data_IF_688827550131
#
_entry.id   IF_688827550131
#
_cell.length_a   1.000
_cell.length_b   1.000
_cell.length_c   1.000
_cell.angle_alpha   90.00
_cell.angle_beta   90.00
_cell.angle_gamma   90.00
#
_symmetry.space_group_name_H-M   'P 1'
#
loop_
_entity.id
_entity.type
_entity.pdbx_description
1 polymer ?
#
# COMPACT_ATOMS: atom_id res chain seq x y z
N UNK A 1 -6.13 -29.19 60.70
CA UNK A 1 -7.10 -29.00 62.10
C UNK A 1 -7.75 -28.00 60.34
N UNK A 2 -8.76 -29.61 59.94
CA UNK A 2 -9.65 -29.48 58.60
C UNK A 2 -10.70 -28.27 58.75
N UNK A 3 -11.44 -27.02 58.33
CA UNK A 3 -12.66 -26.76 57.97
C UNK A 3 -13.09 -26.89 56.85
N UNK A 4 -13.94 -27.59 55.83
CA UNK A 4 -14.89 -27.82 55.32
C UNK A 4 -15.53 -25.98 55.51
N UNK A 5 -15.45 -25.72 53.84
CA UNK A 5 -17.13 -24.51 54.06
C UNK A 5 -17.42 -25.33 52.36
N UNK A 6 -18.54 -25.83 52.90
CA UNK A 6 -19.41 -26.49 51.86
C UNK A 6 -20.77 -25.54 51.04
N UNK A 7 -20.78 -25.26 50.03
CA UNK A 7 -21.65 -25.12 48.81
C UNK A 7 -22.75 -24.62 49.39
N UNK A 8 -23.32 -23.55 48.49
CA UNK A 8 -24.36 -23.44 48.47
C UNK A 8 -24.98 -23.33 46.65
N UNK A 9 -25.27 -23.89 46.02
CA UNK A 9 -25.03 -24.48 44.42
C UNK A 9 -26.52 -23.56 44.60
N UNK A 10 -26.57 -22.64 43.94
CA UNK A 10 -27.69 -21.36 43.09
C UNK A 10 -27.87 -22.00 41.45
N UNK A 11 -29.39 -22.27 41.89
CA UNK A 11 -29.60 -23.46 40.76
C UNK A 11 -29.18 -22.03 39.29
N UNK A 12 -28.61 -22.23 38.08
CA UNK A 12 -28.23 -21.62 36.77
C UNK A 12 -29.21 -20.93 36.05
N UNK A 13 -30.45 -20.99 36.42
CA UNK A 13 -32.41 -20.60 36.04
C UNK A 13 -32.23 -18.49 36.70
N UNK A 14 -31.61 -18.71 37.86
CA UNK A 14 -31.57 -17.14 38.62
C UNK A 14 -30.51 -16.66 37.85
N UNK A 15 -29.28 -16.47 37.07
CA UNK A 15 -28.45 -16.04 36.81
C UNK A 15 -28.89 -15.09 35.31
N UNK A 16 -29.94 -15.73 34.87
CA UNK A 16 -30.22 -15.25 33.24
C UNK A 16 -31.14 -14.10 33.52
N UNK A 17 -32.21 -14.34 35.01
CA UNK A 17 -33.02 -13.28 34.99
C UNK A 17 -32.15 -11.97 35.42
N UNK A 18 -30.90 -11.95 36.60
CA UNK A 18 -30.25 -10.93 36.69
C UNK A 18 -29.29 -9.99 35.82
N UNK A 19 -29.36 -10.65 34.91
CA UNK A 19 -28.17 -10.06 33.67
C UNK A 19 -29.08 -9.36 32.30
N UNK A 20 -30.66 -10.05 32.62
CA UNK A 20 -31.78 -8.81 31.66
C UNK A 20 -32.23 -7.71 32.09
N UNK A 21 -32.45 -7.11 33.28
CA UNK A 21 -32.73 -6.51 34.36
C UNK A 21 -31.41 -5.17 34.07
N UNK A 22 -30.53 -5.21 33.36
CA UNK A 22 -29.35 -3.86 33.31
C UNK A 22 -29.73 -3.39 32.17
N UNK A 23 -30.12 -3.80 30.87
CA UNK A 23 -30.45 -3.21 29.31
C UNK A 23 -31.30 -2.60 29.59
N UNK A 24 -32.02 -2.29 30.25
CA UNK A 24 -33.40 -0.87 30.42
C UNK A 24 -33.04 0.27 31.04
N UNK A 25 -31.83 0.98 30.90
CA UNK A 25 -31.95 2.02 31.24
C UNK A 25 -30.66 3.22 30.37
N UNK A 26 -31.42 4.28 29.62
CA UNK A 26 -30.80 4.84 28.68
C UNK A 26 -30.89 5.27 26.96
N UNK A 27 -32.41 5.39 26.56
CA UNK A 27 -33.10 6.22 25.91
C UNK A 27 -32.65 7.80 26.03
N UNK A 28 -31.75 8.44 26.14
CA UNK A 28 -31.68 9.58 26.28
C UNK A 28 -31.66 10.18 24.82
N UNK A 29 -33.18 10.67 24.60
CA UNK A 29 -34.02 11.28 23.33
C UNK A 29 -32.75 12.38 23.06
N UNK A 30 -31.82 13.08 22.31
CA UNK A 30 -31.27 14.20 21.82
C UNK A 30 -32.13 14.94 21.37
N UNK A 31 -33.31 15.53 20.87
CA UNK A 31 -33.89 16.45 20.25
C UNK A 31 -32.87 16.62 18.66
N UNK A 32 -33.47 16.35 17.87
CA UNK A 32 -32.85 16.73 16.34
C UNK A 32 -32.52 18.61 16.58
N UNK A 33 -31.59 19.10 16.92
CA UNK A 33 -31.42 20.70 16.18
C UNK A 33 -31.23 20.76 14.68
N UNK A 34 -32.48 21.56 14.63
CA UNK A 34 -32.25 22.08 12.91
C UNK A 34 -30.90 22.37 12.29
N UNK A 35 -30.73 21.28 11.12
CA UNK A 35 -29.49 21.29 10.25
C UNK A 35 -29.87 22.41 9.31
N UNK A 36 -29.61 23.72 9.05
CA UNK A 36 -29.85 24.54 7.88
C UNK A 36 -28.50 23.70 6.67
N UNK A 37 -29.09 23.35 6.11
CA UNK A 37 -28.66 22.94 4.71
C UNK A 37 -27.63 24.33 3.54
N UNK A 38 -27.22 23.98 4.10
CA UNK A 38 -26.36 25.58 3.27
C UNK A 38 -25.79 25.01 2.16
N UNK A 39 -26.73 24.67 1.27
CA UNK A 39 -26.80 23.94 -0.53
C UNK A 39 -25.49 24.43 -1.24
N UNK A 40 -25.63 25.92 -1.03
CA UNK A 40 -24.64 26.91 -2.03
C UNK A 40 -22.94 26.61 -1.47
N UNK A 41 -22.96 25.80 -0.54
CA UNK A 41 -21.30 25.73 -0.12
C UNK A 41 -20.64 24.01 -0.38
N UNK A 42 -21.64 23.29 -0.77
CA UNK A 42 -21.23 21.98 -0.78
C UNK A 42 -21.28 21.81 -2.16
N UNK A 43 -21.91 22.31 -3.31
CA UNK A 43 -21.32 21.75 -4.51
C UNK A 43 -20.08 23.05 -5.13
N UNK A 44 -19.26 23.86 -4.44
CA UNK A 44 -17.92 24.37 -4.72
C UNK A 44 -16.99 24.04 -3.67
N UNK A 45 -16.97 23.18 -2.90
CA UNK A 45 -16.35 22.30 -2.27
C UNK A 45 -16.07 20.94 -2.76
N UNK A 46 -17.29 20.68 -3.64
CA UNK A 46 -16.90 19.56 -4.31
C UNK A 46 -16.02 19.23 -6.06
N UNK A 47 -16.36 20.77 -6.53
CA UNK A 47 -15.66 21.30 -7.47
C UNK A 47 -14.51 21.48 -6.92
N UNK A 48 -13.74 22.06 -6.59
CA UNK A 48 -12.80 22.98 -5.47
C UNK A 48 -11.91 21.35 -5.13
N UNK A 49 -12.00 20.33 -4.82
CA UNK A 49 -11.65 18.76 -4.49
C UNK A 49 -11.48 18.29 -5.92
N UNK A 50 -12.35 18.19 -6.76
CA UNK A 50 -12.80 17.01 -7.91
C UNK A 50 -11.31 17.86 -8.87
N UNK A 51 -11.32 19.53 -8.95
CA UNK A 51 -10.31 19.95 -9.79
C UNK A 51 -8.54 19.93 -9.04
N UNK A 52 -8.47 19.73 -7.67
CA UNK A 52 -7.33 20.07 -6.85
C UNK A 52 -7.11 18.31 -7.16
N UNK A 53 -7.93 16.91 -7.03
CA UNK A 53 -7.15 15.88 -7.55
C UNK A 53 -6.68 15.74 -8.17
N UNK A 54 -7.98 16.14 -9.66
CA UNK A 54 -7.18 16.29 -10.91
C UNK A 54 -5.78 16.46 -11.36
N UNK A 55 -5.59 18.09 -10.79
CA UNK A 55 -4.47 18.72 -10.82
C UNK A 55 -3.52 18.21 -10.41
N UNK A 56 -3.48 17.41 -9.16
CA UNK A 56 -2.48 16.88 -8.39
C UNK A 56 -2.30 15.31 -9.08
N UNK A 57 -3.29 14.61 -9.64
CA UNK A 57 -2.68 13.57 -10.58
C UNK A 57 -2.42 13.67 -11.67
N UNK A 58 -2.71 15.09 -12.15
CA UNK A 58 -2.01 15.25 -13.48
C UNK A 58 -0.24 16.03 -13.30
N UNK A 59 -0.16 16.43 -12.22
CA UNK A 59 1.11 16.98 -11.51
C UNK A 59 2.20 15.85 -11.27
N UNK A 60 1.06 14.37 -10.49
CA UNK A 60 2.27 13.47 -10.25
C UNK A 60 2.40 12.53 -11.19
N UNK A 61 2.03 12.42 -12.54
CA UNK A 61 2.24 11.82 -13.78
C UNK A 61 3.63 12.21 -14.30
N UNK A 62 4.22 13.36 -13.99
CA UNK A 62 5.56 14.06 -14.49
C UNK A 62 7.17 13.81 -13.42
N UNK A 63 6.27 13.22 -12.21
CA UNK A 63 7.33 12.93 -10.98
C UNK A 63 7.61 11.69 -10.87
N UNK A 64 7.73 10.57 -11.93
CA UNK A 64 8.85 9.34 -11.44
C UNK A 64 10.05 9.78 -12.15
N UNK A 65 11.14 8.75 -11.90
CA UNK A 65 12.03 8.89 -12.08
C UNK A 65 12.96 7.52 -12.73
N UNK A 66 13.88 7.21 -13.46
CA UNK A 66 14.45 5.99 -14.29
C UNK A 66 14.49 5.09 -12.53
N UNK A 67 14.54 3.57 -12.52
CA UNK A 67 14.92 2.68 -11.65
C UNK A 67 16.56 2.66 -11.90
N UNK A 68 17.02 2.49 -12.79
CA UNK A 68 18.57 2.18 -12.94
C UNK A 68 19.08 2.88 -14.47
N UNK A 69 20.46 3.33 -14.15
CA UNK A 69 20.33 4.24 -15.59
C UNK A 69 21.15 3.42 -15.99
N UNK A 70 20.65 2.80 -17.18
CA UNK A 70 21.11 1.46 -17.85
C UNK A 70 20.48 1.49 -19.33
N UNK A 71 20.39 0.95 -20.45
CA UNK A 71 19.98 0.49 -21.73
C UNK A 71 18.87 -0.50 -21.39
N UNK A 72 17.43 0.04 -21.86
CA UNK A 72 16.09 -1.21 -21.95
C UNK A 72 16.65 -2.57 -23.27
N UNK A 73 16.90 -3.52 -22.83
CA UNK A 73 16.71 -4.93 -23.53
C UNK A 73 15.50 -5.60 -23.77
N UNK A 74 14.58 -5.31 -23.20
CA UNK A 74 13.16 -5.97 -23.37
C UNK A 74 12.39 -4.60 -23.08
N UNK A 75 11.64 -4.40 -23.82
CA UNK A 75 10.21 -3.27 -23.52
C UNK A 75 8.94 -4.34 -23.08
N UNK A 76 8.49 -3.30 -22.25
CA UNK A 76 6.93 -3.94 -21.63
C UNK A 76 6.00 -4.28 -22.93
N UNK A 77 5.40 -5.87 -23.36
CA UNK A 77 4.52 -6.11 -23.91
C UNK A 77 3.72 -7.38 -23.43
N UNK A 78 2.66 -6.90 -22.86
CA UNK A 78 1.49 -8.60 -22.76
C UNK A 78 1.17 -9.63 -23.52
N UNK A 79 1.78 -9.31 -24.82
CA UNK A 79 1.47 -10.01 -25.34
C UNK A 79 2.39 -11.21 -25.70
N UNK A 80 3.67 -10.44 -25.81
CA UNK A 80 4.67 -11.52 -25.27
C UNK A 80 4.97 -11.84 -23.73
N UNK A 81 3.98 -12.10 -22.81
CA UNK A 81 3.88 -12.38 -21.61
C UNK A 81 5.05 -11.42 -21.15
N UNK A 82 5.87 -10.28 -21.30
CA UNK A 82 6.32 -9.40 -20.59
C UNK A 82 5.86 -8.01 -19.81
N UNK A 83 5.20 -8.21 -18.87
CA UNK A 83 4.72 -7.45 -18.26
C UNK A 83 5.93 -6.00 -17.63
N UNK A 84 6.96 -5.83 -17.65
CA UNK A 84 7.72 -4.90 -17.16
C UNK A 84 8.58 -4.47 -18.72
N UNK A 85 9.86 -4.05 -17.56
CA UNK A 85 11.51 -3.66 -18.26
C UNK A 85 12.73 -4.48 -18.03
N UNK A 86 13.20 -5.15 -18.92
CA UNK A 86 14.64 -5.51 -18.43
C UNK A 86 15.82 -4.33 -19.50
N UNK A 87 16.68 -4.30 -18.26
CA UNK A 87 17.65 -3.68 -18.48
C UNK A 87 18.77 -4.16 -18.86
N UNK A 88 19.71 -3.80 -19.27
CA UNK A 88 21.31 -4.23 -19.69
C UNK A 88 22.40 -3.80 -18.54
N UNK A 89 21.70 -3.69 -17.06
CA UNK A 89 22.96 -3.32 -16.06
C UNK A 89 24.40 -4.03 -16.32
N UNK A 90 24.55 -3.30 -15.53
CA UNK A 90 26.50 -3.83 -14.54
C UNK A 90 25.93 -3.88 -13.62
N UNK A 91 27.11 -5.31 -12.90
CA UNK A 91 27.00 -5.36 -11.61
C UNK A 91 27.22 -4.28 -10.93
N UNK A 92 26.33 -4.13 -9.61
CA UNK A 92 26.58 -3.11 -8.75
C UNK A 92 26.25 -1.56 -9.08
N UNK A 93 25.48 -1.17 -9.79
CA UNK A 93 24.51 -0.21 -10.39
C UNK A 93 23.27 0.13 -9.29
N UNK A 94 23.68 1.43 -9.09
CA UNK A 94 22.40 1.99 -7.84
C UNK A 94 20.88 1.88 -8.34
N UNK A 95 20.09 0.97 -7.69
CA UNK A 95 18.58 0.72 -7.97
C UNK A 95 17.75 1.79 -7.18
N UNK A 96 17.03 3.07 -7.73
CA UNK A 96 16.67 3.93 -6.75
C UNK A 96 15.01 3.64 -7.17
N UNK A 97 14.83 4.15 -6.45
CA UNK A 97 13.25 4.56 -5.83
C UNK A 97 12.41 5.22 -7.09
N UNK A 98 11.72 4.79 -8.16
CA UNK A 98 10.91 5.54 -9.15
C UNK A 98 10.25 6.56 -8.23
N UNK A 99 9.68 6.69 -7.37
CA UNK A 99 8.60 7.58 -6.55
C UNK A 99 8.60 7.51 -5.12
N UNK A 100 8.58 8.18 -4.29
CA UNK A 100 7.87 8.11 -2.96
C UNK A 100 6.74 7.07 -2.71
N UNK A 101 6.96 5.98 -2.15
CA UNK A 101 6.15 5.15 -1.30
C UNK A 101 6.58 4.65 -0.06
N UNK A 102 5.91 3.26 0.08
CA UNK A 102 6.36 2.95 1.39
C UNK A 102 6.42 0.82 0.91
N UNK A 103 7.44 0.41 1.39
CA UNK A 103 8.24 -0.82 0.99
C UNK A 103 6.80 -2.19 1.87
N UNK A 104 6.42 -2.53 0.95
CA UNK A 104 5.43 -3.83 1.45
C UNK A 104 5.96 -5.33 0.95
N UNK A 105 7.10 -5.09 0.60
CA UNK A 105 7.76 -6.47 0.40
C UNK A 105 9.23 -6.36 0.11
N UNK A 106 10.63 -6.85 1.07
CA UNK A 106 11.67 -7.01 0.67
C UNK A 106 12.38 -8.25 1.11
N UNK A 107 12.80 -8.90 -0.15
CA UNK A 107 13.55 -10.43 0.19
C UNK A 107 13.45 -10.85 -1.05
N UNK A 108 13.54 -12.35 -0.92
CA UNK A 108 14.60 -13.59 -2.13
C UNK A 108 13.58 -14.72 -1.79
N UNK A 109 12.09 -15.11 -1.41
CA UNK A 109 11.65 -16.00 -0.88
C UNK A 109 10.98 -16.14 -2.40
N UNK A 110 10.75 -15.48 -3.48
CA UNK A 110 10.24 -15.74 -4.60
C UNK A 110 11.64 -16.13 -5.58
N UNK A 111 11.66 -17.15 -5.67
CA UNK A 111 13.19 -17.99 -6.14
C UNK A 111 13.29 -17.46 -7.61
N UNK A 112 12.18 -17.24 -8.48
CA UNK A 112 12.32 -16.75 -9.90
C UNK A 112 12.51 -15.49 -10.30
N UNK A 113 12.50 -14.93 -9.41
CA UNK A 113 12.33 -13.31 -9.29
C UNK A 113 13.79 -12.70 -8.69
N UNK A 114 14.41 -13.61 -8.25
CA UNK A 114 15.98 -13.17 -6.92
C UNK A 114 15.65 -12.31 -6.21
N UNK A 115 16.32 -11.24 -5.15
CA UNK A 115 16.01 -10.51 -4.36
C UNK A 115 14.97 -9.29 -5.02
N UNK A 116 13.84 -9.21 -4.22
CA UNK A 116 12.93 -7.96 -5.00
C UNK A 116 12.53 -7.39 -4.06
N UNK A 117 12.15 -6.07 -4.34
CA UNK A 117 11.57 -5.17 -3.49
C UNK A 117 10.34 -4.82 -4.75
N UNK A 118 9.25 -4.44 -3.39
CA UNK A 118 8.09 -3.93 -4.01
C UNK A 118 7.96 -2.76 -3.25
N UNK A 119 7.52 -1.87 -3.69
CA UNK A 119 7.11 -0.60 -2.97
C UNK A 119 5.42 0.16 -3.83
N UNK A 120 4.83 0.18 -2.70
CA UNK A 120 3.68 1.02 -2.69
C UNK A 120 3.56 2.47 -2.91
N UNK A 121 3.00 2.94 -3.66
CA UNK A 121 2.70 4.38 -4.34
C UNK A 121 1.55 4.96 -3.75
N UNK A 122 1.25 6.37 -3.74
CA UNK A 122 0.00 6.57 -3.88
C UNK A 122 -0.68 6.43 -4.94
N UNK A 123 -2.28 6.17 -4.79
CA UNK A 123 -3.04 6.13 -5.74
C UNK A 123 -2.97 4.75 -6.96
N UNK A 124 -2.83 3.83 -5.68
CA UNK A 124 -2.71 2.11 -5.99
C UNK A 124 -2.13 1.78 -7.14
N UNK A 125 -0.90 2.89 -7.40
CA UNK A 125 0.50 2.14 -7.99
C UNK A 125 1.76 1.47 -7.50
N UNK A 126 1.86 0.74 -7.41
CA UNK A 126 2.88 -0.32 -7.17
C UNK A 126 4.37 -0.17 -8.24
N UNK A 127 5.46 0.01 -7.70
CA UNK A 127 6.58 -0.86 -8.50
C UNK A 127 7.52 -2.07 -8.02
N UNK A 128 8.21 -2.50 -8.83
CA UNK A 128 8.70 -4.05 -8.24
C UNK A 128 9.94 -3.82 -8.87
N UNK A 129 10.63 -4.21 -8.07
CA UNK A 129 12.75 -4.12 -8.67
C UNK A 129 12.59 -5.73 -8.56
N UNK A 130 13.57 -6.41 -9.08
CA UNK A 130 13.69 -7.59 -8.99
C UNK A 130 15.10 -7.92 -9.76
N UNK A 131 16.00 -9.15 -9.45
CA UNK A 131 17.29 -9.08 -9.55
C UNK A 131 18.14 -8.37 -9.18
N UNK A 132 17.82 -7.85 -7.57
CA UNK A 132 18.86 -7.24 -6.89
C UNK A 132 20.13 -8.20 -6.46
N UNK A 133 21.41 -7.92 -6.11
CA UNK A 133 22.43 -8.13 -6.06
C UNK A 133 21.96 -8.33 -4.49
N UNK A 134 22.18 -6.88 -4.35
CA UNK A 134 21.78 -6.22 -2.45
C UNK A 134 20.44 -5.52 -2.17
N UNK A 135 20.04 -5.35 -0.90
CA UNK A 135 18.68 -4.99 -0.62
C UNK A 135 19.32 -4.28 0.61
N UNK A 136 19.13 -2.61 0.36
CA UNK A 136 19.32 -1.67 1.62
C UNK A 136 17.68 -1.60 2.11
N UNK A 137 16.93 -2.05 1.97
CA UNK A 137 15.41 -1.80 2.81
C UNK A 137 15.04 -2.51 3.48
N UNK A 138 13.94 -2.37 4.28
CA UNK A 138 12.91 -3.45 4.96
C UNK A 138 11.77 -2.99 4.75
N UNK A 139 10.97 -3.92 4.89
CA UNK A 139 9.38 -3.84 4.43
C UNK A 139 8.99 -3.29 6.01
N UNK A 140 8.09 -2.27 5.34
CA UNK A 140 7.70 -1.38 6.33
C UNK A 140 8.11 0.17 6.20
N UNK A 141 9.43 0.37 5.17
CA UNK A 141 10.29 1.57 5.42
C UNK A 141 9.65 2.43 4.58
N UNK A 142 9.59 3.61 4.56
CA UNK A 142 9.22 4.76 4.02
C UNK A 142 10.47 5.20 3.00
N UNK A 143 10.38 5.57 1.56
CA UNK A 143 10.95 6.08 0.68
C UNK A 143 10.74 7.14 0.08
N UNK A 144 11.67 8.18 -0.45
CA UNK A 144 11.69 8.98 -1.02
C UNK A 144 12.15 8.69 -2.37
N UNK A 145 11.68 8.98 -3.48
CA UNK A 145 11.68 9.39 -4.69
C UNK A 145 13.51 9.75 -5.08
N UNK A 146 13.85 8.78 -5.75
CA UNK A 146 15.76 8.37 -5.89
C UNK A 146 16.62 8.04 -5.16
N UNK A 147 16.00 7.62 -3.88
CA UNK A 147 17.08 7.14 -2.94
C UNK A 147 16.83 5.65 -3.41
N UNK A 148 18.43 5.37 -2.99
CA UNK A 148 19.22 4.37 -3.66
C UNK A 148 18.68 3.43 -2.13
N UNK A 149 18.03 1.97 -3.15
CA UNK A 149 17.04 0.84 -1.89
C UNK A 149 17.89 -0.69 -2.32
N UNK A 150 18.57 -0.33 -3.63
CA UNK A 150 19.65 -2.13 -3.62
C UNK A 150 20.49 -1.43 -4.64
N UNK A 151 21.41 -2.41 -5.32
CA UNK A 151 22.01 -2.41 -5.88
C UNK A 151 21.69 -3.50 -7.40
N UNK A 152 21.98 -3.73 -8.25
CA UNK A 152 21.79 -4.42 -9.72
C UNK A 152 23.17 -5.98 -9.55
N UNK A 153 22.13 -7.24 -9.79
CA UNK A 153 22.99 -8.18 -10.17
C UNK A 153 23.71 -8.62 -11.33
N UNK A 154 24.14 -9.75 -11.41
CA UNK A 154 24.97 -10.21 -12.93
C UNK A 154 23.26 -10.11 -13.50
N UNK A 155 22.40 -10.93 -13.11
CA UNK A 155 21.33 -10.77 -14.27
C UNK A 155 20.83 -9.66 -14.63
N UNK A 156 20.56 -9.27 -16.05
CA UNK A 156 19.55 -8.37 -16.33
C UNK A 156 18.40 -7.67 -15.12
N UNK A 157 18.65 -6.73 -15.11
CA UNK A 157 17.25 -6.31 -13.95
C UNK A 157 16.41 -5.82 -14.43
N UNK A 158 15.58 -6.66 -13.86
CA UNK A 158 13.79 -6.42 -13.97
C UNK A 158 13.09 -5.55 -13.21
N UNK A 159 12.75 -4.57 -13.73
CA UNK A 159 11.41 -3.75 -13.41
C UNK A 159 9.95 -3.64 -13.63
N UNK A 160 8.84 -3.88 -13.00
CA UNK A 160 7.43 -3.91 -13.44
C UNK A 160 7.11 -2.78 -12.57
N UNK A 161 5.88 -1.99 -13.18
CA UNK A 161 4.71 -1.50 -12.51
C UNK A 161 3.58 -1.27 -12.44
N UNK A 162 2.63 -1.51 -11.79
CA UNK A 162 1.16 -1.99 -11.71
C UNK A 162 0.35 -0.81 -11.05
N UNK A 163 -1.01 -0.59 -11.86
CA UNK A 163 -1.27 0.11 -11.26
C UNK A 163 -3.06 -0.58 -10.64
N UNK A 164 -3.22 -0.71 -9.30
CA UNK A 164 -3.63 -1.48 -8.34
C UNK A 164 -3.38 -3.40 -8.71
N UNK A 165 -3.88 -4.32 -9.18
CA UNK A 165 -3.34 -5.48 -9.93
C UNK A 165 -2.90 -5.90 -11.02
N UNK A 166 -2.96 -4.65 -12.01
CA UNK A 166 -2.51 -4.81 -13.46
C UNK A 166 -1.43 -4.26 -13.61
N UNK A 167 -1.23 -5.22 -14.17
CA UNK A 167 0.53 -4.33 -14.94
C UNK A 167 0.21 -3.28 -16.17
N UNK A 168 1.11 -2.50 -15.83
CA UNK A 168 0.69 -1.16 -16.59
C UNK A 168 2.51 -0.84 -17.46
N UNK A 169 2.50 -0.24 -18.70
CA UNK A 169 3.56 0.20 -18.94
C UNK A 169 4.64 1.35 -18.80
N UNK A 170 5.92 1.18 -18.15
CA UNK A 170 5.99 1.68 -17.20
C UNK A 170 6.60 3.00 -18.31
N UNK A 171 7.20 2.90 -19.78
CA UNK A 171 7.17 3.64 -20.02
C UNK A 171 6.49 5.27 -20.62
N UNK A 172 5.52 5.01 -19.88
CA UNK A 172 4.14 6.21 -20.15
C UNK A 172 4.62 6.82 -18.80
N UNK A 173 5.45 6.70 -17.83
CA UNK A 173 5.82 7.27 -16.65
C UNK A 173 6.81 7.61 -16.03
N UNK A 174 8.33 6.87 -16.52
CA UNK A 174 9.26 7.30 -16.46
C UNK A 174 10.24 8.47 -17.68
#
# INVERSE_FOLDING_TARGET
MLLLFWGYGMPTKYFFILFLSLILSGCLINEPGQVTVVEKSFNKVLDDNQNNSKAKAASDNKNWSLPVDAEILKKFSIENNHPGLTYDNVLGQDVRAVRKGEVVYSGDKITSYGKMIIIKHAYGFYSIYNQNQEIYVSEGDSIDKGQVIAVTGNKPFYFEMKKYEEPINPLKYL
#
